data_IF_092795018439
#
_entry.id   IF_092795018439
#
_cell.length_a   1.000
_cell.length_b   1.000
_cell.length_c   1.000
_cell.angle_alpha   90.00
_cell.angle_beta   90.00
_cell.angle_gamma   90.00
#
_symmetry.space_group_name_H-M   'P 1'
#
loop_
_entity.id
_entity.type
_entity.pdbx_description
1 polymer ?
#
# COMPACT_ATOMS: atom_id res chain seq x y z
N UNK A 1 4.50 54.17 -24.67
CA UNK A 1 4.94 53.71 -23.42
C UNK A 1 5.03 52.46 -23.09
N UNK A 2 5.78 51.83 -23.47
CA UNK A 2 5.79 49.99 -22.95
C UNK A 2 6.08 49.61 -21.89
N UNK A 3 5.03 48.72 -21.16
CA UNK A 3 4.81 49.11 -19.98
C UNK A 3 5.72 47.11 -20.36
N UNK A 4 7.39 47.36 -19.67
CA UNK A 4 8.01 46.41 -18.80
C UNK A 4 7.19 45.45 -18.01
N UNK A 5 6.41 44.34 -17.96
CA UNK A 5 5.97 43.44 -17.06
C UNK A 5 7.38 42.76 -16.49
N UNK A 6 7.96 43.32 -15.23
CA UNK A 6 8.89 42.42 -14.42
C UNK A 6 8.22 41.57 -14.78
N UNK A 7 9.23 40.00 -15.26
CA UNK A 7 9.20 38.80 -14.85
C UNK A 7 9.21 38.54 -13.23
N UNK A 8 8.14 38.08 -12.61
CA UNK A 8 8.47 37.79 -10.92
C UNK A 8 9.75 36.24 -11.01
N UNK A 9 10.62 36.74 -10.70
CA UNK A 9 11.60 35.81 -10.49
C UNK A 9 11.63 34.84 -9.64
N UNK A 10 10.75 33.61 -10.06
CA UNK A 10 10.00 32.62 -8.76
C UNK A 10 11.71 32.55 -8.15
N UNK A 11 11.59 32.26 -6.72
CA UNK A 11 13.07 31.88 -5.99
C UNK A 11 12.95 30.43 -6.61
N UNK A 12 14.38 30.30 -6.21
CA UNK A 12 15.04 29.27 -6.96
C UNK A 12 14.72 27.86 -5.74
N UNK A 13 14.46 26.90 -5.97
CA UNK A 13 13.88 25.61 -4.76
C UNK A 13 15.25 24.98 -4.70
N UNK A 14 15.53 25.41 -2.86
CA UNK A 14 16.59 24.62 -2.33
C UNK A 14 16.52 22.89 -2.20
N UNK A 15 17.78 22.14 -2.61
CA UNK A 15 17.95 20.72 -1.93
C UNK A 15 17.81 20.75 -1.07
N UNK A 16 17.35 19.57 -0.23
CA UNK A 16 17.72 18.90 0.65
C UNK A 16 18.31 17.84 1.15
N UNK A 17 19.28 18.12 1.77
CA UNK A 17 20.40 16.81 2.16
C UNK A 17 19.13 15.19 2.50
N UNK A 18 19.62 14.94 2.16
CA UNK A 18 18.81 12.93 1.71
C UNK A 18 19.52 12.57 3.48
N UNK A 19 18.59 12.67 4.12
CA UNK A 19 18.89 11.67 5.79
C UNK A 19 17.58 10.71 5.40
N UNK A 20 17.67 9.68 5.69
CA UNK A 20 15.78 8.49 5.61
C UNK A 20 15.81 8.40 7.13
N UNK A 21 16.88 8.98 8.12
CA UNK A 21 16.28 8.93 9.49
C UNK A 21 15.24 10.29 9.64
N UNK A 22 15.68 11.04 8.88
CA UNK A 22 15.06 12.32 9.54
C UNK A 22 13.46 11.93 8.61
N UNK A 23 13.36 11.52 7.66
CA UNK A 23 12.25 11.40 6.62
C UNK A 23 11.68 9.84 7.41
N UNK A 24 12.01 9.43 7.84
CA UNK A 24 11.37 8.13 8.70
C UNK A 24 10.22 8.87 10.08
N UNK A 25 10.88 9.83 10.40
CA UNK A 25 9.78 11.16 11.62
C UNK A 25 8.55 11.66 10.95
N UNK A 26 8.81 11.64 9.62
CA UNK A 26 7.94 11.94 8.64
C UNK A 26 6.84 11.17 8.18
N UNK A 27 6.72 10.07 8.34
CA UNK A 27 5.76 9.39 8.08
C UNK A 27 4.86 9.66 9.03
N UNK A 28 3.61 8.98 9.01
CA UNK A 28 2.14 9.72 9.54
C UNK A 28 1.92 11.38 9.94
N UNK A 29 2.61 12.15 9.08
CA UNK A 29 2.49 13.67 9.45
C UNK A 29 1.28 14.08 8.76
N UNK A 30 0.73 14.97 9.17
CA UNK A 30 -0.37 15.32 7.83
C UNK A 30 0.22 15.97 6.59
N UNK A 31 -0.46 15.88 5.76
CA UNK A 31 0.45 16.27 4.55
C UNK A 31 0.63 17.42 4.50
N UNK A 32 -0.38 18.38 4.97
CA UNK A 32 0.05 20.25 4.87
C UNK A 32 1.07 20.33 5.71
N UNK A 33 1.37 19.94 7.40
CA UNK A 33 2.08 20.01 7.93
C UNK A 33 3.87 19.45 7.17
N UNK A 34 3.54 18.42 6.99
CA UNK A 34 5.15 18.20 5.86
C UNK A 34 4.98 19.07 4.79
N UNK A 35 4.32 19.48 4.17
CA UNK A 35 4.54 20.58 2.97
C UNK A 35 4.80 22.05 3.68
N UNK A 36 4.60 22.36 4.89
CA UNK A 36 4.58 23.57 5.20
C UNK A 36 6.27 23.53 5.63
N UNK A 37 6.78 22.10 6.33
CA UNK A 37 8.42 22.04 6.64
C UNK A 37 9.08 22.34 5.81
N UNK A 38 8.98 21.41 4.24
CA UNK A 38 9.98 21.21 3.54
C UNK A 38 9.34 22.58 2.10
N UNK A 39 8.77 23.49 2.95
CA UNK A 39 8.18 24.84 1.81
C UNK A 39 9.31 25.12 0.84
N UNK A 40 10.56 25.53 1.12
CA UNK A 40 11.53 25.62 0.30
C UNK A 40 12.12 24.81 -0.59
N UNK A 41 11.87 23.70 -0.51
CA UNK A 41 12.45 22.27 -1.00
C UNK A 41 11.47 21.97 -2.01
N UNK A 42 10.34 22.44 -2.07
CA UNK A 42 9.30 21.93 -2.98
C UNK A 42 9.70 21.95 -4.50
N UNK A 43 9.70 21.29 -5.20
CA UNK A 43 9.37 21.71 -6.72
C UNK A 43 7.85 21.63 -7.80
N UNK A 44 7.09 20.17 -6.96
CA UNK A 44 5.77 19.94 -7.52
C UNK A 44 5.31 19.94 -6.17
N UNK A 45 3.84 20.23 -6.18
CA UNK A 45 2.70 19.72 -5.23
C UNK A 45 1.28 19.90 -5.71
N UNK A 46 1.14 18.86 -5.46
CA UNK A 46 -0.39 18.03 -6.27
C UNK A 46 -1.13 17.88 -4.95
N UNK A 47 -2.14 18.81 -4.50
CA UNK A 47 -3.05 18.39 -3.25
C UNK A 47 -4.27 17.80 -4.19
N UNK A 48 -4.59 17.71 -5.47
CA UNK A 48 -5.52 16.25 -5.76
C UNK A 48 -5.30 15.22 -5.91
N UNK A 49 -3.63 14.36 -6.20
CA UNK A 49 -3.09 13.31 -6.02
C UNK A 49 -2.55 13.47 -4.53
N UNK A 50 -2.63 14.46 -3.54
CA UNK A 50 -1.89 14.07 -2.57
C UNK A 50 -0.12 14.08 -2.36
N UNK A 51 0.30 14.39 -3.35
CA UNK A 51 2.02 14.15 -3.70
C UNK A 51 2.74 15.47 -3.29
N UNK A 52 4.09 15.10 -3.09
CA UNK A 52 4.84 16.55 -2.93
C UNK A 52 6.07 15.65 -3.48
N UNK A 53 6.79 16.10 -4.45
CA UNK A 53 8.17 16.29 -4.66
C UNK A 53 9.23 17.33 -4.15
N UNK A 54 10.41 16.92 -3.57
CA UNK A 54 11.10 17.77 -2.99
C UNK A 54 12.09 17.54 -3.94
N UNK A 55 12.78 18.67 -4.05
CA UNK A 55 14.66 18.41 -4.47
C UNK A 55 15.53 18.27 -3.16
N UNK A 56 15.90 17.14 -4.12
CA UNK A 56 17.10 16.64 -2.77
C UNK A 56 18.28 16.49 -3.39
N UNK A 57 19.62 16.09 -2.30
CA UNK A 57 20.95 15.74 -2.92
C UNK A 57 20.87 14.63 -2.07
N UNK A 58 22.10 13.86 -2.41
CA UNK A 58 22.57 12.88 -1.70
C UNK A 58 24.14 12.68 -1.99
N UNK A 59 24.86 12.87 -0.87
CA UNK A 59 26.55 12.94 -1.03
C UNK A 59 27.18 11.35 -1.28
N UNK A 60 27.66 10.86 -2.17
CA UNK A 60 28.26 9.67 -2.48
C UNK A 60 30.02 9.78 -2.08
N UNK A 61 30.97 9.40 -1.15
CA UNK A 61 32.15 9.62 -1.50
C UNK A 61 32.89 10.79 -2.05
N UNK A 62 31.95 11.54 -1.40
CA UNK A 62 32.42 13.40 -1.75
C UNK A 62 31.68 14.17 -3.11
N UNK A 63 30.96 13.14 -3.84
CA UNK A 63 29.96 13.46 -4.95
C UNK A 63 28.52 13.61 -4.63
N UNK A 64 27.85 14.85 -5.24
CA UNK A 64 26.42 14.95 -5.38
C UNK A 64 25.82 14.56 -6.45
N UNK A 65 24.71 13.84 -6.03
CA UNK A 65 23.63 13.49 -6.44
C UNK A 65 22.70 14.06 -6.02
N UNK A 66 21.86 14.62 -7.01
CA UNK A 66 20.15 15.14 -7.09
C UNK A 66 19.09 13.92 -7.37
N UNK A 67 18.93 14.42 -6.09
CA UNK A 67 17.22 13.18 -6.08
C UNK A 67 15.75 14.17 -6.39
N UNK A 68 14.98 13.17 -6.67
CA UNK A 68 13.60 13.71 -6.12
C UNK A 68 13.14 12.88 -5.00
N UNK A 69 12.42 13.50 -4.09
CA UNK A 69 11.97 13.15 -2.84
C UNK A 69 10.48 13.12 -3.36
N UNK A 70 9.55 12.11 -2.65
CA UNK A 70 8.54 11.75 -3.06
C UNK A 70 7.98 11.71 -2.19
N UNK A 71 7.02 12.21 -1.85
CA UNK A 71 6.02 11.83 -0.47
C UNK A 71 4.62 12.14 -1.35
N UNK A 72 3.86 10.89 -0.97
CA UNK A 72 2.80 10.57 -0.67
C UNK A 72 1.72 10.14 0.35
N UNK A 73 0.41 10.99 0.13
CA UNK A 73 0.01 11.36 1.22
C UNK A 73 -1.34 10.09 0.98
N UNK A 74 -1.81 9.40 2.29
CA UNK A 74 -2.88 8.49 2.28
C UNK A 74 -4.43 8.97 2.51
N UNK A 75 -5.37 8.48 2.25
CA UNK A 75 -6.51 8.35 2.31
C UNK A 75 -7.19 9.07 3.87
N UNK A 76 -6.10 9.39 4.56
CA UNK A 76 -6.44 9.93 6.27
C UNK A 76 -5.74 11.57 6.02
N UNK A 77 -5.15 11.87 5.11
CA UNK A 77 -4.53 12.97 4.31
C UNK A 77 -3.01 13.15 5.82
N UNK A 78 -2.15 11.94 5.50
CA UNK A 78 -1.22 11.94 6.46
C UNK A 78 -0.09 11.20 5.25
N UNK A 79 1.22 11.73 5.43
CA UNK A 79 2.46 10.87 4.82
C UNK A 79 2.43 9.08 4.97
N UNK A 80 1.90 8.61 3.91
CA UNK A 80 2.71 7.14 4.22
C UNK A 80 3.06 6.87 3.41
N UNK A 81 3.91 7.19 2.55
CA UNK A 81 5.37 6.92 1.83
C UNK A 81 6.13 7.62 1.20
N UNK A 82 6.97 7.80 1.43
CA UNK A 82 8.41 8.65 0.69
C UNK A 82 9.39 7.41 -0.07
N UNK A 83 9.70 8.05 -1.29
CA UNK A 83 9.94 7.30 -1.96
C UNK A 83 11.37 8.66 -2.74
N UNK A 84 12.52 8.46 -2.44
CA UNK A 84 13.48 9.12 -3.00
C UNK A 84 14.46 8.31 -4.43
N UNK A 85 14.41 8.75 -5.50
CA UNK A 85 15.29 8.87 -6.70
C UNK A 85 16.44 9.52 -7.21
N UNK A 86 16.67 8.83 -8.28
CA UNK A 86 17.72 10.06 -9.07
C UNK A 86 17.04 10.72 -9.78
N UNK A 87 17.36 11.92 -10.04
CA UNK A 87 17.02 12.79 -11.16
C UNK A 87 17.69 12.50 -12.78
N UNK A 88 18.65 11.38 -12.79
CA UNK A 88 19.58 11.17 -13.71
C UNK A 88 19.44 9.14 -13.57
N UNK A 89 19.18 8.36 -14.32
CA UNK A 89 18.77 7.33 -13.87
C UNK A 89 20.37 6.88 -14.31
N UNK A 90 21.26 7.64 -14.92
CA UNK A 90 23.00 6.90 -14.81
C UNK A 90 23.26 6.92 -13.67
N UNK A 91 22.80 7.56 -12.72
CA UNK A 91 23.27 7.32 -11.17
C UNK A 91 22.31 6.21 -10.30
N UNK A 92 21.62 5.64 -10.75
CA UNK A 92 21.13 4.49 -10.22
C UNK A 92 21.70 3.34 -9.73
N UNK A 93 22.93 3.37 -10.23
CA UNK A 93 23.95 2.05 -9.82
C UNK A 93 25.19 2.35 -8.71
N UNK A 94 25.41 3.90 -9.00
CA UNK A 94 26.00 4.26 -7.79
C UNK A 94 25.36 4.35 -6.44
N UNK A 95 24.26 4.76 -6.64
CA UNK A 95 23.20 5.04 -5.26
C UNK A 95 22.90 3.53 -5.14
N UNK A 96 22.19 2.64 -5.71
CA UNK A 96 22.43 1.31 -5.29
C UNK A 96 23.06 0.58 -4.85
N UNK A 97 24.28 0.09 -5.23
CA UNK A 97 25.78 0.31 -4.50
C UNK A 97 26.17 0.64 -3.18
N UNK A 98 25.79 2.19 -3.13
CA UNK A 98 26.08 2.66 -1.72
C UNK A 98 25.35 2.25 -0.49
N UNK A 99 23.88 2.47 -1.30
CA UNK A 99 22.71 1.93 -0.03
C UNK A 99 22.59 0.89 -0.02
N UNK A 100 22.90 -0.31 -0.43
CA UNK A 100 22.94 -1.69 -0.39
C UNK A 100 24.24 -2.44 0.02
N UNK A 101 25.40 -1.74 -0.27
CA UNK A 101 27.15 -1.84 0.30
C UNK A 101 26.84 -1.22 1.66
N UNK A 102 26.74 -0.69 1.86
CA UNK A 102 26.52 0.04 3.50
C UNK A 102 25.33 0.07 4.14
N UNK A 103 24.56 -0.88 4.26
CA UNK A 103 23.15 -1.53 4.59
C UNK A 103 23.78 -1.54 6.31
N UNK A 104 24.53 -2.15 6.73
CA UNK A 104 24.74 -2.57 7.62
C UNK A 104 25.49 -1.61 8.79
N UNK A 105 25.98 -0.39 8.04
CA UNK A 105 26.43 0.69 8.73
C UNK A 105 25.71 1.64 8.73
N UNK A 106 24.40 1.56 7.75
CA UNK A 106 23.03 3.04 7.67
C UNK A 106 22.34 2.86 8.75
N UNK A 107 22.26 1.45 9.27
CA UNK A 107 21.58 1.22 10.26
C UNK A 107 19.50 1.22 10.05
N UNK A 108 19.27 -0.03 8.81
CA UNK A 108 18.13 0.56 8.03
C UNK A 108 17.49 -0.47 9.43
N UNK A 109 17.55 -1.32 10.52
CA UNK A 109 16.71 -1.84 10.92
C UNK A 109 17.07 -3.70 10.58
N UNK A 110 16.04 -4.58 11.26
CA UNK A 110 16.14 -5.55 10.41
C UNK A 110 16.04 -6.08 9.43
N UNK A 111 17.23 -6.88 8.97
CA UNK A 111 16.84 -7.72 7.70
C UNK A 111 15.30 -8.39 7.40
N UNK A 112 14.74 -7.97 6.49
CA UNK A 112 13.51 -9.09 6.28
C UNK A 112 13.44 -9.70 4.96
N UNK A 113 13.72 -9.56 4.01
CA UNK A 113 14.12 -10.27 2.28
C UNK A 113 14.30 -9.38 1.63
N UNK A 114 15.16 -10.21 0.75
CA UNK A 114 15.78 -9.83 -0.65
C UNK A 114 14.73 -10.74 -2.01
N UNK A 115 13.73 -9.66 -2.35
CA UNK A 115 12.89 -10.32 -3.67
C UNK A 115 14.05 -9.96 -4.94
N UNK A 116 13.48 -10.90 -6.11
CA UNK A 116 14.27 -10.68 -7.14
C UNK A 116 13.19 -11.14 -8.17
N UNK A 117 12.76 -10.50 -9.59
CA UNK A 117 12.26 -10.61 -10.72
C UNK A 117 13.08 -10.91 -12.11
N UNK A 118 13.08 -11.64 -12.70
CA UNK A 118 13.66 -11.78 -13.31
C UNK A 118 13.69 -12.31 -14.94
N UNK A 119 14.04 -12.68 -15.96
CA UNK A 119 13.10 -13.23 -17.24
C UNK A 119 13.00 -14.60 -17.12
N UNK A 120 13.62 -15.20 -16.50
CA UNK A 120 13.89 -16.94 -16.04
C UNK A 120 12.25 -17.04 -14.67
N UNK A 121 12.50 -16.08 -13.92
CA UNK A 121 11.34 -16.44 -12.24
C UNK A 121 11.84 -15.43 -11.38
N UNK A 122 11.12 -15.59 -10.38
CA UNK A 122 11.39 -14.62 -9.02
C UNK A 122 11.63 -15.56 -8.25
N UNK A 123 12.08 -15.22 -7.12
CA UNK A 123 12.58 -15.50 -5.84
C UNK A 123 12.65 -14.58 -4.79
N UNK A 124 12.67 -15.39 -3.59
CA UNK A 124 13.01 -14.38 -2.41
C UNK A 124 14.35 -15.11 -1.19
N UNK A 125 14.83 -14.43 -1.13
CA UNK A 125 15.87 -14.58 -0.48
C UNK A 125 15.60 -13.74 1.21
N UNK A 126 16.13 -14.52 2.32
CA UNK A 126 15.42 -14.47 3.83
C UNK A 126 16.86 -13.89 4.46
N UNK A 127 18.02 -14.33 3.77
CA UNK A 127 19.21 -14.17 3.90
C UNK A 127 20.09 -12.96 3.44
N UNK A 128 20.94 -11.56 4.15
CA UNK A 128 21.21 -10.64 3.88
C UNK A 128 22.18 -11.35 3.40
N UNK A 129 23.30 -12.21 3.98
CA UNK A 129 24.55 -12.67 3.09
C UNK A 129 24.20 -13.49 1.74
N UNK A 130 23.17 -14.13 2.10
CA UNK A 130 22.69 -15.03 0.47
C UNK A 130 22.52 -13.71 -0.24
N UNK A 131 21.84 -12.72 -0.39
CA UNK A 131 21.18 -11.56 -1.27
C UNK A 131 22.17 -11.09 -1.47
N UNK A 132 23.31 -10.81 -0.57
CA UNK A 132 24.33 -9.68 -0.53
C UNK A 132 25.56 -11.10 -1.94
N UNK A 133 25.38 -11.80 -1.58
CA UNK A 133 26.26 -12.49 -2.58
C UNK A 133 25.40 -12.90 -4.36
N UNK A 134 24.03 -13.07 -3.65
CA UNK A 134 23.27 -13.24 -5.05
C UNK A 134 23.77 -12.16 -6.00
N UNK A 135 22.94 -10.93 -5.41
CA UNK A 135 23.60 -9.94 -6.37
C UNK A 135 24.96 -9.29 -6.79
N UNK A 136 26.01 -9.58 -5.54
CA UNK A 136 27.24 -9.32 -5.93
C UNK A 136 27.42 -10.11 -7.71
N UNK A 137 26.75 -11.63 -7.60
CA UNK A 137 27.31 -12.38 -8.48
C UNK A 137 26.55 -11.97 -9.99
N UNK A 138 25.45 -11.54 -9.58
CA UNK A 138 24.31 -10.98 -10.73
C UNK A 138 24.18 -9.27 -10.77
N UNK A 139 24.78 -9.00 -11.43
CA UNK A 139 25.11 -7.36 -11.66
C UNK A 139 23.70 -7.05 -12.48
N UNK A 140 23.34 -6.29 -12.08
CA UNK A 140 21.69 -5.79 -12.25
C UNK A 140 21.48 -5.35 -13.60
N UNK A 141 21.65 -6.12 -14.19
CA UNK A 141 22.46 -6.69 -15.78
C UNK A 141 20.44 -6.45 -16.34
N UNK A 142 20.34 -6.34 -17.88
CA UNK A 142 19.26 -6.06 -18.40
C UNK A 142 18.10 -7.57 -18.22
N UNK A 143 18.35 -8.44 -17.71
CA UNK A 143 17.62 -9.53 -16.99
C UNK A 143 17.00 -9.45 -16.27
N UNK A 144 17.63 -8.67 -14.74
CA UNK A 144 16.89 -8.35 -13.74
C UNK A 144 15.80 -7.21 -13.85
N UNK A 145 14.88 -7.41 -13.81
CA UNK A 145 13.49 -6.39 -14.35
C UNK A 145 13.52 -5.63 -12.76
N UNK A 146 12.86 -6.32 -11.77
CA UNK A 146 12.64 -6.00 -10.03
C UNK A 146 13.63 -6.52 -9.61
N UNK A 147 14.04 -5.78 -8.13
CA UNK A 147 14.84 -6.49 -7.29
C UNK A 147 15.01 -5.48 -5.94
N UNK A 148 14.67 -6.39 -4.98
CA UNK A 148 14.61 -5.22 -3.47
C UNK A 148 15.42 -6.07 -2.40
N UNK A 149 15.93 -4.86 -1.80
CA UNK A 149 16.38 -5.53 -0.31
C UNK A 149 15.39 -4.51 0.80
N UNK A 150 14.42 -5.70 1.81
CA UNK A 150 13.75 -4.72 2.64
C UNK A 150 13.93 -4.95 3.88
N UNK A 151 14.34 -4.21 4.68
CA UNK A 151 14.06 -3.83 6.47
C UNK A 151 12.78 -3.24 6.89
N UNK A 152 12.66 -3.54 8.00
CA UNK A 152 11.49 -3.36 9.18
C UNK A 152 12.74 -2.83 10.87
N UNK A 153 12.47 -1.51 11.21
CA UNK A 153 12.19 -1.09 12.21
C UNK A 153 11.35 -0.55 13.13
N UNK A 154 10.40 -1.32 14.01
CA UNK A 154 8.98 -1.39 14.43
C UNK A 154 8.08 -0.91 13.68
N UNK A 155 7.30 0.08 13.31
CA UNK A 155 6.25 0.34 12.61
C UNK A 155 6.20 0.88 10.77
N UNK A 156 8.09 0.94 10.87
CA UNK A 156 8.50 1.18 9.36
C UNK A 156 9.28 0.20 8.91
N UNK A 157 9.37 0.08 7.49
CA UNK A 157 9.52 -0.79 6.19
C UNK A 157 10.05 -0.08 5.59
N UNK A 158 12.12 0.18 5.57
CA UNK A 158 12.98 0.58 4.42
C UNK A 158 12.59 -0.44 3.37
N UNK A 159 12.80 0.16 1.90
CA UNK A 159 13.45 -0.79 0.81
C UNK A 159 14.32 -0.01 -0.46
N UNK A 160 15.25 -0.80 -0.67
CA UNK A 160 16.01 -0.41 -1.56
C UNK A 160 15.37 -1.04 -2.65
N UNK A 161 14.61 -0.01 -4.29
CA UNK A 161 14.74 -1.45 -4.80
C UNK A 161 15.54 -1.15 -6.36
N UNK A 162 15.26 -1.63 -7.63
CA UNK A 162 16.12 -1.21 -8.16
C UNK A 162 15.13 -2.11 -9.17
N UNK A 163 14.43 -1.03 -10.20
CA UNK A 163 13.43 -1.83 -11.33
C UNK A 163 14.18 -1.05 -12.93
N UNK A 164 14.10 -1.57 -13.41
CA UNK A 164 14.41 -1.96 -15.05
C UNK A 164 16.18 -1.20 -14.72
N UNK A 165 17.27 -1.03 -14.34
CA UNK A 165 18.28 0.11 -13.62
C UNK A 165 17.76 1.46 -13.15
N UNK A 166 16.64 1.81 -12.50
CA UNK A 166 15.98 2.65 -11.94
C UNK A 166 16.39 2.40 -10.38
N UNK A 167 16.95 3.38 -9.84
CA UNK A 167 17.29 2.86 -7.86
C UNK A 167 15.82 3.80 -7.43
N UNK A 168 15.53 3.31 -6.64
CA UNK A 168 14.75 3.80 -5.93
C UNK A 168 14.86 3.43 -4.25
N UNK A 169 14.73 4.37 -3.47
CA UNK A 169 14.73 4.46 -1.92
C UNK A 169 13.40 4.51 -1.13
N UNK A 170 13.34 3.59 -0.64
CA UNK A 170 11.63 3.41 0.00
C UNK A 170 11.55 3.74 1.74
N UNK A 171 10.83 4.30 2.02
CA UNK A 171 10.49 4.47 2.94
C UNK A 171 8.97 4.27 2.96
N UNK A 172 8.34 3.36 4.05
CA UNK A 172 6.73 3.01 4.20
C UNK A 172 6.61 2.85 5.76
N UNK A 173 5.28 3.03 5.57
CA UNK A 173 4.44 1.74 6.84
C UNK A 173 4.71 0.17 6.42
N UNK A 174 5.08 -0.87 7.32
CA UNK A 174 4.82 -1.84 7.33
C UNK A 174 3.76 -2.88 7.33
N UNK A 175 2.55 -2.01 6.21
CA UNK A 175 1.48 -2.36 6.07
C UNK A 175 0.34 -1.91 5.40
N UNK A 176 -0.30 -2.65 4.77
CA UNK A 176 -0.89 -1.74 3.63
C UNK A 176 -2.46 -1.12 4.12
N UNK A 177 -2.12 0.10 3.87
CA UNK A 177 -4.02 0.90 4.50
C UNK A 177 -4.67 0.07 3.56
N UNK A 178 -5.83 -0.58 4.04
CA UNK A 178 -7.01 -0.89 3.86
C UNK A 178 -8.05 0.24 3.32
N UNK A 179 -8.64 0.37 2.15
CA UNK A 179 -8.85 1.76 1.99
C UNK A 179 -9.98 1.33 0.90
N UNK A 180 -11.05 2.95 0.50
CA UNK A 180 -11.37 2.41 -1.05
C UNK A 180 -10.73 2.31 -2.31
N UNK A 181 -9.26 2.73 -2.06
CA UNK A 181 -8.32 2.85 -3.48
C UNK A 181 -8.09 1.06 -3.56
N UNK A 182 -7.62 0.74 -2.46
CA UNK A 182 -7.54 -0.98 -2.74
C UNK A 182 -8.70 -1.86 -3.25
N UNK A 183 -9.69 -1.65 -2.30
CA UNK A 183 -11.03 -2.08 -2.63
C UNK A 183 -11.75 -1.80 -4.30
N UNK A 184 -11.24 -0.83 -4.72
CA UNK A 184 -12.26 -0.80 -5.68
C UNK A 184 -11.49 -0.39 -6.99
N UNK A 185 -10.03 0.18 -6.70
CA UNK A 185 -9.30 0.40 -6.98
C UNK A 185 -8.32 -0.58 -8.07
N UNK A 186 -8.26 -1.61 -7.10
CA UNK A 186 -7.41 -2.87 -7.54
C UNK A 186 -8.16 -3.73 -8.40
N UNK A 187 -9.90 -4.36 -8.81
CA UNK A 187 -10.15 -5.00 -9.15
C UNK A 187 -9.96 -4.36 -10.74
N UNK A 188 -9.90 -5.06 -11.82
CA UNK A 188 -9.65 -4.68 -12.82
C UNK A 188 -8.60 -4.00 -13.48
N UNK A 189 -7.33 -4.08 -12.61
CA UNK A 189 -5.50 -3.84 -12.76
C UNK A 189 -5.80 -4.82 -12.95
N UNK A 190 -4.07 -4.49 -14.34
CA UNK A 190 -3.36 -6.02 -14.52
C UNK A 190 -2.60 -5.90 -12.99
N UNK A 191 -2.51 -7.52 -12.89
CA UNK A 191 -2.41 -8.37 -11.91
C UNK A 191 -0.53 -7.93 -12.35
N UNK A 192 -0.02 -7.92 -13.39
CA UNK A 192 1.73 -7.44 -13.28
C UNK A 192 1.80 -6.29 -12.81
N UNK A 193 0.89 -5.11 -12.97
CA UNK A 193 1.45 -3.90 -12.61
C UNK A 193 0.87 -3.94 -10.79
N UNK A 194 0.30 -4.23 -10.55
CA UNK A 194 0.26 -4.47 -9.43
C UNK A 194 1.05 -5.56 -8.81
N UNK A 195 1.20 -6.77 -8.96
CA UNK A 195 2.56 -6.94 -8.50
C UNK A 195 4.05 -6.19 -8.41
N UNK A 196 4.30 -4.75 -9.59
CA UNK A 196 5.20 -4.63 -10.00
C UNK A 196 5.15 -3.33 -8.68
N UNK A 197 4.00 -2.56 -8.65
CA UNK A 197 3.33 -1.36 -7.42
C UNK A 197 3.43 -1.91 -6.02
N UNK A 198 3.44 -3.25 -6.11
CA UNK A 198 3.14 -3.94 -4.39
C UNK A 198 4.56 -4.66 -3.91
N UNK A 199 5.26 -4.42 -4.47
CA UNK A 199 6.59 -5.65 -4.63
C UNK A 199 6.78 -5.84 -2.93
N UNK A 200 6.92 -4.40 -2.21
CA UNK A 200 7.29 -4.85 -1.03
C UNK A 200 7.21 -5.37 -0.23
N UNK A 201 5.35 -5.15 -0.15
CA UNK A 201 4.55 -5.12 0.61
C UNK A 201 3.34 -6.72 0.51
N UNK A 202 3.54 -7.11 -0.80
CA UNK A 202 3.11 -8.34 -1.09
C UNK A 202 3.89 -9.57 -1.22
N UNK A 203 3.56 -10.74 -1.18
CA UNK A 203 3.98 -12.24 -1.53
C UNK A 203 2.73 -12.93 -2.88
N UNK A 204 3.95 -13.33 -3.71
CA UNK A 204 3.16 -13.76 -4.98
C UNK A 204 2.88 -15.23 -4.59
N UNK A 205 1.34 -15.90 -4.93
CA UNK A 205 0.88 -17.24 -4.88
C UNK A 205 0.78 -17.05 -6.01
N UNK A 206 0.05 -18.80 -6.30
CA UNK A 206 0.42 -19.17 -7.29
C UNK A 206 -0.74 -18.23 -8.50
N UNK A 207 -1.96 -17.62 -7.89
CA UNK A 207 -2.84 -16.80 -8.53
C UNK A 207 -3.42 -15.83 -8.05
N UNK A 208 -2.35 -14.98 -6.69
CA UNK A 208 -3.13 -13.99 -5.89
C UNK A 208 -1.91 -13.38 -5.28
N UNK A 209 -2.09 -11.98 -4.88
CA UNK A 209 -0.84 -11.39 -4.28
C UNK A 209 -1.42 -11.17 -3.47
N UNK A 210 -0.22 -11.80 -1.81
CA UNK A 210 -0.88 -11.85 -0.41
C UNK A 210 -0.50 -11.02 0.28
N UNK A 211 -0.80 -9.98 1.39
CA UNK A 211 -0.31 -9.30 1.89
C UNK A 211 -0.91 -9.78 3.47
N UNK A 212 0.31 -9.94 3.98
CA UNK A 212 0.33 -10.68 5.61
C UNK A 212 -0.35 -9.40 6.91
N UNK A 213 0.06 -8.03 6.04
CA UNK A 213 -0.75 -6.92 7.25
C UNK A 213 -1.54 -5.74 6.01
N UNK A 214 -2.42 -5.79 6.64
CA UNK A 214 -3.02 -4.26 6.38
C UNK A 214 -4.11 -3.74 7.66
N UNK A 215 -3.78 -2.73 7.25
CA UNK A 215 -4.91 -1.66 8.45
C UNK A 215 -5.49 -0.83 7.56
N UNK A 216 -7.27 -0.79 8.16
CA UNK A 216 -8.04 -0.14 7.72
C UNK A 216 -7.91 1.48 8.16
N UNK A 217 -8.73 2.38 7.76
CA UNK A 217 -8.80 3.34 8.49
C UNK A 217 -9.08 4.19 9.94
N UNK A 218 -9.80 2.81 10.59
CA UNK A 218 -10.33 2.76 11.68
C UNK A 218 -9.11 2.32 12.87
N UNK A 219 -7.90 1.52 12.04
CA UNK A 219 -6.94 0.89 12.93
C UNK A 219 -7.54 -0.81 13.22
N UNK A 220 -8.35 -1.20 12.19
CA UNK A 220 -8.69 -2.73 12.25
C UNK A 220 -7.24 -3.36 11.25
N UNK A 221 -7.42 -4.67 11.77
CA UNK A 221 -6.09 -5.49 11.75
C UNK A 221 -6.80 -6.33 10.49
N UNK A 222 -6.43 -6.60 9.19
CA UNK A 222 -6.54 -7.40 8.62
C UNK A 222 -5.35 -8.24 7.49
N UNK A 223 -6.01 -9.66 7.11
CA UNK A 223 -5.06 -10.57 5.87
C UNK A 223 -5.65 -9.60 4.25
N UNK A 224 -4.93 -9.24 3.52
CA UNK A 224 -5.63 -9.07 2.22
C UNK A 224 -4.91 -10.10 0.99
N UNK A 225 -6.25 -10.16 0.45
CA UNK A 225 -5.90 -11.13 -1.24
C UNK A 225 -6.61 -10.76 -2.30
N UNK A 226 -5.60 -10.21 -3.35
CA UNK A 226 -5.56 -10.04 -4.60
C UNK A 226 -5.71 -10.89 -5.74
N UNK A 227 -6.63 -11.33 -6.05
CA UNK A 227 -7.45 -12.62 -6.66
C UNK A 227 -7.21 -12.39 -8.85
N UNK A 228 -6.25 -12.75 -9.76
CA UNK A 228 -6.41 -12.54 -10.93
C UNK A 228 -7.23 -12.95 -11.62
N UNK A 229 -7.73 -12.65 -13.03
CA UNK A 229 -8.49 -13.14 -13.82
C UNK A 229 -7.32 -13.85 -14.74
N UNK A 230 -7.64 -14.87 -14.90
CA UNK A 230 -6.64 -16.30 -16.01
C UNK A 230 -7.04 -16.21 -16.77
N UNK A 231 -8.03 -15.31 -17.28
CA UNK A 231 -8.11 -15.27 -19.04
C UNK A 231 -7.30 -13.69 -19.71
N UNK A 232 -7.27 -12.81 -18.66
CA UNK A 232 -6.94 -11.69 -18.98
C UNK A 232 -5.43 -10.87 -18.40
N UNK A 233 -5.35 -11.80 -17.24
CA UNK A 233 -4.59 -11.12 -16.22
C UNK A 233 -4.99 -9.86 -14.96
N UNK A 234 -5.76 -10.26 -15.25
CA UNK A 234 -6.60 -8.83 -14.22
C UNK A 234 -7.08 -8.95 -13.23
N UNK A 235 -6.52 -7.99 -11.79
CA UNK A 235 -7.14 -8.59 -10.88
C UNK A 235 -8.54 -9.06 -10.64
N UNK A 236 -9.62 -9.93 -10.43
CA UNK A 236 -11.05 -10.11 -10.37
C UNK A 236 -11.35 -9.56 -8.76
N UNK A 237 -10.94 -10.02 -7.70
CA UNK A 237 -11.49 -9.84 -6.34
C UNK A 237 -10.02 -9.50 -5.36
N UNK A 238 -10.50 -8.39 -4.81
CA UNK A 238 -9.90 -8.13 -3.49
C UNK A 238 -10.26 -8.23 -2.27
N UNK A 239 -9.56 -9.67 -1.87
CA UNK A 239 -10.84 -9.90 -0.13
C UNK A 239 -9.82 -9.76 1.04
N UNK A 240 -10.58 -9.01 1.64
CA UNK A 240 -9.95 -8.63 2.86
C UNK A 240 -10.77 -9.23 4.19
N UNK A 241 -9.42 -10.06 4.94
CA UNK A 241 -9.83 -10.86 5.97
C UNK A 241 -9.62 -10.19 7.07
N UNK A 242 -10.76 -10.52 7.64
CA UNK A 242 -10.28 -9.46 9.75
C UNK A 242 -9.37 -10.35 10.09
N UNK A 243 -8.29 -10.15 10.74
CA UNK A 243 -6.77 -10.81 11.78
C UNK A 243 -7.76 -10.99 13.08
N UNK A 244 -8.48 -12.04 13.36
CA UNK A 244 -9.04 -12.43 14.99
C UNK A 244 -8.15 -11.98 15.81
N UNK A 245 -6.88 -12.89 15.35
CA UNK A 245 -5.78 -13.09 16.80
C UNK A 245 -5.84 -11.31 16.90
N UNK A 246 -5.86 -10.33 16.82
CA UNK A 246 -6.14 -9.20 16.79
C UNK A 246 -7.73 -8.74 17.30
N UNK A 247 -8.32 -8.86 16.89
CA UNK A 247 -9.78 -8.51 17.34
C UNK A 247 -10.40 -9.72 17.44
N UNK A 248 -10.28 -10.86 18.90
CA UNK A 248 -10.33 -11.41 19.59
C UNK A 248 -11.67 -11.68 20.20
N UNK A 249 -12.65 -10.71 20.65
CA UNK A 249 -13.91 -10.60 21.28
C UNK A 249 -15.09 -10.62 19.79
N UNK A 250 -16.22 -11.07 19.89
CA UNK A 250 -16.95 -11.28 19.47
C UNK A 250 -17.81 -9.62 19.63
N UNK A 251 -17.78 -8.92 20.91
CA UNK A 251 -18.11 -7.63 20.78
C UNK A 251 -17.44 -6.73 19.81
N UNK A 252 -16.08 -6.76 19.38
CA UNK A 252 -15.19 -6.29 18.74
C UNK A 252 -15.21 -6.75 17.36
N UNK A 253 -15.24 -7.84 16.98
CA UNK A 253 -15.77 -8.20 15.45
C UNK A 253 -17.30 -7.74 15.16
N UNK A 254 -17.99 -7.63 15.60
CA UNK A 254 -19.07 -7.27 15.15
C UNK A 254 -19.57 -5.62 15.50
N UNK A 255 -18.83 -4.62 16.60
CA UNK A 255 -18.48 -3.43 16.06
C UNK A 255 -17.65 -2.94 14.88
N UNK A 256 -16.82 -3.57 14.52
CA UNK A 256 -16.36 -3.84 12.92
C UNK A 256 -17.33 -3.78 11.95
N UNK A 257 -18.20 -4.77 11.96
CA UNK A 257 -18.82 -5.16 11.24
C UNK A 257 -20.00 -4.62 11.20
N UNK A 258 -20.10 -3.69 11.97
CA UNK A 258 -21.64 -2.37 12.26
C UNK A 258 -20.72 -1.43 11.33
N UNK A 259 -19.75 -0.95 11.54
CA UNK A 259 -18.97 0.11 11.10
C UNK A 259 -19.21 -0.03 9.46
N UNK A 260 -18.72 -0.95 9.31
CA UNK A 260 -18.52 -1.47 7.66
C UNK A 260 -19.91 -1.74 7.20
N UNK A 261 -21.34 -2.05 7.66
CA UNK A 261 -22.55 -2.70 7.06
C UNK A 261 -23.31 -1.11 7.06
N UNK A 262 -22.82 -0.80 8.03
CA UNK A 262 -23.52 0.84 7.83
C UNK A 262 -22.75 1.90 7.35
N UNK A 263 -21.63 1.46 6.61
CA UNK A 263 -20.91 2.56 5.70
C UNK A 263 -20.59 3.88 6.91
N UNK A 264 -20.54 3.85 7.84
CA UNK A 264 -20.13 4.83 8.89
C UNK A 264 -18.44 4.98 9.13
N UNK A 265 -17.95 3.70 8.24
CA UNK A 265 -16.30 3.90 8.69
C UNK A 265 -15.89 5.00 7.41
N UNK A 266 -14.81 5.50 7.53
CA UNK A 266 -14.20 6.42 6.55
C UNK A 266 -14.04 6.25 5.31
N UNK A 267 -14.66 4.53 4.79
CA UNK A 267 -14.74 4.19 3.97
C UNK A 267 -16.09 4.37 3.02
N UNK A 268 -15.81 5.30 1.91
CA UNK A 268 -17.08 5.63 0.57
C UNK A 268 -17.66 4.13 -0.38
N UNK A 269 -18.52 3.12 0.86
CA UNK A 269 -19.35 1.89 -0.12
C UNK A 269 -19.63 2.56 -0.93
N UNK A 270 -20.11 3.34 -0.95
CA UNK A 270 -21.23 3.53 -2.25
C UNK A 270 -22.68 3.46 -2.04
N UNK A 271 -23.86 2.84 -2.39
CA UNK A 271 -25.29 2.60 -2.52
C UNK A 271 -25.38 1.21 -1.73
N UNK A 272 -25.87 1.17 -1.00
CA UNK A 272 -26.41 0.23 -0.81
C UNK A 272 -27.02 -0.91 -1.30
N UNK A 273 -26.78 -1.95 -1.90
CA UNK A 273 -27.82 -2.85 -2.94
C UNK A 273 -28.40 -4.25 -2.55
N UNK A 274 -28.12 -4.82 -1.42
CA UNK A 274 -28.33 -5.96 -0.36
C UNK A 274 -28.06 -6.19 0.39
N UNK A 275 -29.20 -6.95 1.42
CA UNK A 275 -29.30 -6.92 2.45
C UNK A 275 -29.45 -8.73 2.67
N UNK A 276 -28.79 -9.53 2.81
CA UNK A 276 -28.95 -10.67 2.33
C UNK A 276 -28.37 -12.09 3.62
N UNK A 277 -29.20 -13.04 4.13
CA UNK A 277 -28.48 -14.52 4.46
C UNK A 277 -28.51 -15.35 4.00
N UNK A 278 -27.45 -16.12 4.08
CA UNK A 278 -27.63 -17.55 3.47
C UNK A 278 -27.51 -18.71 4.15
N UNK A 279 -28.44 -19.80 4.21
CA UNK A 279 -28.08 -21.15 4.93
C UNK A 279 -27.29 -22.02 3.73
N UNK A 280 -26.85 -23.02 4.33
CA UNK A 280 -26.17 -24.23 3.07
C UNK A 280 -25.70 -23.79 1.66
N UNK A 281 -25.27 -22.90 1.66
CA UNK A 281 -24.76 -21.73 0.41
C UNK A 281 -26.29 -21.40 0.02
N UNK A 282 -27.42 -21.43 0.18
CA UNK A 282 -28.96 -20.54 -0.19
C UNK A 282 -28.98 -19.78 0.40
N UNK A 283 -29.67 -18.75 -0.44
CA UNK A 283 -30.13 -17.48 -0.14
C UNK A 283 -31.48 -17.92 0.52
N UNK A 284 -31.77 -17.34 1.86
CA UNK A 284 -32.82 -17.20 2.74
C UNK A 284 -33.53 -15.64 2.58
N UNK A 285 -34.41 -15.86 1.87
CA UNK A 285 -35.21 -14.97 0.81
C UNK A 285 -36.30 -13.93 2.10
N UNK A 286 -36.22 -12.52 2.31
CA UNK A 286 -37.28 -11.92 3.35
C UNK A 286 -36.82 -12.14 4.49
N UNK A 287 -35.94 -11.92 5.33
CA UNK A 287 -35.42 -12.31 6.15
C UNK A 287 -35.06 -10.98 7.23
N UNK A 288 -34.38 -9.63 6.15
CA UNK A 288 -33.91 -8.84 6.66
C UNK A 288 -34.29 -7.70 5.25
N UNK A 289 -34.78 -6.71 5.58
CA UNK A 289 -35.36 -5.46 4.75
C UNK A 289 -34.04 -4.41 5.08
N UNK A 290 -33.37 -4.29 6.35
CA UNK A 290 -32.75 -2.99 6.47
C UNK A 290 -30.96 -3.81 6.96
N UNK A 291 -30.16 -3.13 7.03
CA UNK A 291 -28.94 -3.34 8.00
C UNK A 291 -29.14 -3.26 8.90
N UNK A 292 -29.81 -2.47 10.03
CA UNK A 292 -30.38 -2.33 11.17
C UNK A 292 -31.15 -3.15 11.51
N UNK A 293 -32.19 -3.85 10.77
CA UNK A 293 -33.17 -5.14 11.44
C UNK A 293 -31.81 -6.50 11.61
N UNK A 294 -30.69 -6.65 10.26
CA UNK A 294 -30.13 -7.49 10.38
C UNK A 294 -29.14 -7.33 12.01
N UNK A 295 -28.58 -6.23 12.01
CA UNK A 295 -27.74 -5.69 13.46
C UNK A 295 -28.28 -6.70 14.89
N UNK A 296 -29.84 -5.96 14.57
CA UNK A 296 -30.36 -6.29 16.04
C UNK A 296 -30.75 -7.98 15.93
N UNK A 297 -30.54 -8.19 14.84
CA UNK A 297 -31.06 -10.18 14.77
C UNK A 297 -29.29 -10.39 15.30
N UNK A 298 -28.57 -9.96 14.92
CA UNK A 298 -26.86 -10.23 15.54
C UNK A 298 -26.50 -10.22 16.47
N UNK A 299 -27.19 -9.07 17.51
CA UNK A 299 -26.81 -8.66 18.66
C UNK A 299 -27.82 -9.47 19.66
N UNK A 300 -29.00 -10.23 19.34
CA UNK A 300 -30.05 -10.94 20.04
C UNK A 300 -29.33 -12.84 19.74
N UNK A 301 -29.03 -12.60 18.66
CA UNK A 301 -28.84 -14.53 19.06
C UNK A 301 -27.08 -14.22 19.10
N UNK A 302 -26.24 -13.36 18.90
CA UNK A 302 -24.56 -13.69 19.16
C UNK A 302 -24.14 -14.12 17.51
N UNK A 303 -22.66 -14.61 17.60
CA UNK A 303 -22.15 -14.83 16.23
C UNK A 303 -22.57 -16.32 16.02
N UNK A 304 -23.04 -15.90 14.45
CA UNK A 304 -23.52 -16.97 13.63
C UNK A 304 -23.04 -18.36 13.69
N UNK A 305 -23.61 -19.49 13.72
CA UNK A 305 -22.38 -21.16 13.30
C UNK A 305 -22.87 -21.42 12.44
N UNK A 306 -24.10 -21.21 11.35
CA UNK A 306 -24.60 -21.82 10.45
C UNK A 306 -25.17 -21.17 8.91
N UNK A 307 -25.13 -19.34 9.23
CA UNK A 307 -25.55 -18.79 8.52
C UNK A 307 -24.39 -17.72 8.17
N UNK A 308 -24.11 -17.18 6.97
CA UNK A 308 -23.38 -16.29 6.24
C UNK A 308 -24.10 -14.96 6.33
N UNK A 309 -24.24 -13.54 6.60
CA UNK A 309 -24.67 -12.48 6.60
C UNK A 309 -24.22 -11.28 5.91
N UNK A 310 -24.81 -10.93 4.67
CA UNK A 310 -23.90 -10.49 3.94
C UNK A 310 -24.24 -8.94 3.30
N UNK A 311 -23.92 -7.95 3.87
CA UNK A 311 -24.07 -6.68 3.04
C UNK A 311 -23.74 -5.69 1.70
N UNK A 312 -24.03 -5.93 0.46
CA UNK A 312 -23.60 -4.99 -0.51
C UNK A 312 -24.28 -4.26 -0.74
N UNK A 313 -22.94 -3.03 -1.16
CA UNK A 313 -22.50 -1.57 -1.74
C UNK A 313 -22.30 -1.67 -3.13
N UNK A 314 -22.80 -0.67 -3.92
CA UNK A 314 -22.04 -0.26 -5.39
C UNK A 314 -22.01 1.33 -5.32
N UNK A 315 -20.74 1.53 -6.41
CA UNK A 315 -20.74 2.52 -7.07
C UNK A 315 -20.02 2.68 -8.23
N UNK A 316 -20.83 2.96 -9.25
CA UNK A 316 -20.42 2.82 -10.71
C UNK A 316 -20.53 1.17 -11.01
N UNK A 317 -19.68 0.59 -11.66
CA UNK A 317 -19.13 -0.67 -12.11
C UNK A 317 -18.81 -1.50 -10.85
N UNK A 318 -18.01 -1.32 -9.69
CA UNK A 318 -17.39 -1.35 -8.79
C UNK A 318 -18.50 -2.21 -7.63
N UNK A 319 -18.38 -3.18 -6.81
CA UNK A 319 -19.28 -3.77 -5.67
C UNK A 319 -18.13 -4.09 -4.50
N UNK A 320 -19.25 -3.69 -3.00
CA UNK A 320 -18.27 -3.99 -2.06
C UNK A 320 -19.09 -4.92 -0.96
N UNK A 321 -18.88 -6.48 -1.39
CA UNK A 321 -19.93 -7.02 0.34
C UNK A 321 -19.13 -7.28 1.51
N UNK A 322 -19.71 -7.06 2.77
CA UNK A 322 -19.46 -7.34 3.87
C UNK A 322 -20.21 -8.29 4.07
N UNK A 323 -19.04 -9.77 4.76
CA UNK A 323 -20.18 -11.16 4.99
C UNK A 323 -19.12 -11.02 5.86
N UNK A 324 -20.19 -12.17 7.21
CA UNK A 324 -19.72 -12.01 8.38
C UNK A 324 -20.61 -14.12 8.66
N UNK A 325 -19.57 -14.94 8.62
CA UNK A 325 -19.85 -16.25 9.00
C UNK A 325 -19.53 -16.61 10.44
N UNK A 326 -19.38 -17.67 10.42
CA UNK A 326 -19.28 -18.77 12.01
C UNK A 326 -17.67 -18.35 12.37
N UNK A 327 -16.86 -17.87 10.78
CA UNK A 327 -15.44 -18.27 11.25
C UNK A 327 -14.76 -16.43 11.19
N UNK A 328 -15.44 -15.65 10.57
CA UNK A 328 -14.75 -14.36 10.52
C UNK A 328 -15.67 -13.35 9.49
N UNK A 329 -15.20 -11.86 10.01
CA UNK A 329 -15.36 -10.99 9.12
C UNK A 329 -14.68 -10.87 7.52
N UNK A 330 -15.53 -10.94 6.63
CA UNK A 330 -14.06 -10.64 5.15
C UNK A 330 -14.85 -9.35 4.61
N UNK A 331 -14.64 -8.26 3.81
CA UNK A 331 -14.53 -7.32 2.80
C UNK A 331 -14.38 -7.58 1.51
N UNK A 332 -15.21 -8.01 0.42
CA UNK A 332 -14.79 -7.92 -0.90
C UNK A 332 -15.03 -7.19 -1.65
N UNK A 333 -14.02 -6.63 -2.82
CA UNK A 333 -13.81 -5.63 -3.91
C UNK A 333 -14.11 -6.57 -4.71
N UNK A 334 -15.19 -5.77 -5.76
CA UNK A 334 -15.11 -6.87 -7.27
C UNK A 334 -15.51 -6.01 -8.22
N UNK A 335 -15.58 -6.56 -9.52
CA UNK A 335 -15.90 -6.02 -10.73
C UNK A 335 -17.67 -6.83 -10.99
N UNK A 336 -19.11 -5.81 -10.97
CA UNK A 336 -20.01 -6.38 -11.62
C UNK A 336 -19.42 -7.42 -13.45
N UNK A 337 -20.15 -8.64 -13.11
CA UNK A 337 -19.28 -9.12 -14.57
C UNK A 337 -20.70 -8.81 -15.82
#
# INVERSE_FOLDING_TARGET
MVSCKKEEVKPEVKSLTFDYKELVKDLNTPYKDFAKKYAENISILDDYAALIVLKGVCSVEGKDYSLNIIASGDARGNIDKIVAQPMNEDNSKVLWNHFVGNSSQLGYGAFIEAKYKTLDGSGTLTSQEEAMSFFGSHSATSSTFLTSFTYAGGNVRLALLLSTGNFAFLIMDNYLTLDESVLRGWPGVTYTDLVTAMFVLSKERDKSLFFERAEDLLGNRFTVEAFNNEKNGKVKTVDAVLDETVCSSWDKVLSVWKSYAKGEGKLNLGTLKTVKVYKDGKEVSGVFNTVDEMLADLEKKGRPSDAIYEVTFAKDVFYIAITLDAETLKVQGFISE
#
